data_IF_548711906298
#
_entry.id   IF_548711906298
#
_cell.length_a   1.000
_cell.length_b   1.000
_cell.length_c   1.000
_cell.angle_alpha   90.00
_cell.angle_beta   90.00
_cell.angle_gamma   90.00
#
_symmetry.space_group_name_H-M   'P 1'
#
loop_
_entity.id
_entity.type
_entity.pdbx_description
1 polymer ?
#
# COMPACT_ATOMS: atom_id res chain seq x y z
N UNK A 1 -62.55 -49.38 5.30
CA UNK A 1 -62.37 -47.89 5.37
C UNK A 1 -61.49 -46.98 6.56
N UNK A 2 -61.89 -47.47 7.86
CA UNK A 2 -61.35 -46.55 8.85
C UNK A 2 -59.68 -46.92 9.24
N UNK A 3 -58.95 -48.08 8.69
CA UNK A 3 -57.98 -48.09 8.68
C UNK A 3 -57.06 -47.85 8.21
N UNK A 4 -57.41 -47.61 6.23
CA UNK A 4 -56.81 -46.64 5.66
C UNK A 4 -56.82 -45.51 5.82
N UNK A 5 -57.89 -45.34 6.06
CA UNK A 5 -58.06 -43.56 6.72
C UNK A 5 -56.73 -42.81 7.37
N UNK A 6 -56.93 -43.70 8.87
CA UNK A 6 -56.01 -43.49 9.83
C UNK A 6 -54.31 -43.87 8.97
N UNK A 7 -54.26 -44.94 8.82
CA UNK A 7 -53.03 -44.91 7.92
C UNK A 7 -52.38 -43.85 6.92
N UNK A 8 -53.46 -43.20 5.88
CA UNK A 8 -53.18 -42.04 5.24
C UNK A 8 -52.73 -40.74 6.34
N UNK A 9 -53.58 -40.33 7.24
CA UNK A 9 -53.54 -39.63 8.20
C UNK A 9 -52.02 -39.46 8.98
N UNK A 10 -51.73 -40.44 9.37
CA UNK A 10 -49.92 -40.88 9.84
C UNK A 10 -49.15 -40.81 8.77
N UNK A 11 -49.47 -41.19 7.15
CA UNK A 11 -48.27 -40.81 6.50
C UNK A 11 -48.66 -38.96 6.20
N UNK A 12 -49.60 -38.38 5.89
CA UNK A 12 -49.32 -37.21 6.30
C UNK A 12 -48.34 -36.37 7.18
N UNK A 13 -49.07 -36.85 8.11
CA UNK A 13 -48.33 -36.12 9.20
C UNK A 13 -46.66 -36.40 9.34
N UNK A 14 -46.62 -37.89 8.96
CA UNK A 14 -45.06 -37.81 9.09
C UNK A 14 -44.34 -37.00 8.07
N UNK A 15 -45.08 -37.09 6.83
CA UNK A 15 -44.22 -35.82 6.08
C UNK A 15 -44.63 -34.44 6.21
N UNK A 16 -45.29 -34.15 6.47
CA UNK A 16 -45.56 -32.45 7.43
C UNK A 16 -44.35 -32.69 8.27
N UNK A 17 -44.13 -33.81 8.94
CA UNK A 17 -42.85 -33.82 10.50
C UNK A 17 -41.59 -33.49 9.69
N UNK A 18 -41.07 -34.76 9.07
CA UNK A 18 -40.26 -34.52 7.94
C UNK A 18 -39.63 -33.15 7.39
N UNK A 19 -40.93 -32.31 6.77
CA UNK A 19 -40.81 -31.45 5.89
C UNK A 19 -40.33 -30.21 6.95
N UNK A 20 -41.03 -30.35 8.20
CA UNK A 20 -40.75 -28.87 8.95
C UNK A 20 -39.55 -29.13 9.36
N UNK A 21 -38.63 -30.59 9.80
CA UNK A 21 -37.82 -30.71 10.11
C UNK A 21 -36.30 -30.15 9.52
N UNK A 22 -36.59 -30.93 7.56
CA UNK A 22 -35.37 -30.27 6.62
C UNK A 22 -35.72 -28.84 6.61
N UNK A 23 -36.81 -28.22 6.68
CA UNK A 23 -36.84 -26.76 7.09
C UNK A 23 -36.02 -25.88 7.79
N UNK A 24 -35.77 -26.47 9.02
CA UNK A 24 -35.41 -25.80 10.31
C UNK A 24 -33.93 -26.18 10.31
N UNK A 25 -33.44 -27.60 9.55
CA UNK A 25 -32.16 -27.61 9.36
C UNK A 25 -31.48 -27.23 8.56
N UNK A 26 -32.20 -26.45 7.32
CA UNK A 26 -31.88 -25.63 6.55
C UNK A 26 -31.66 -24.24 6.55
N UNK A 27 -32.45 -23.76 7.72
CA UNK A 27 -32.77 -22.53 7.92
C UNK A 27 -31.73 -22.37 9.33
N UNK A 28 -31.18 -23.45 10.05
CA UNK A 28 -30.03 -23.79 11.29
C UNK A 28 -29.01 -23.28 10.44
N UNK A 29 -28.79 -23.84 9.23
CA UNK A 29 -27.46 -24.07 8.58
C UNK A 29 -27.19 -22.53 8.01
N UNK A 30 -28.28 -22.43 7.08
CA UNK A 30 -28.16 -20.70 6.46
C UNK A 30 -27.66 -19.92 7.49
N UNK A 31 -28.21 -19.76 8.86
CA UNK A 31 -27.94 -18.57 9.68
C UNK A 31 -26.22 -19.04 10.22
N UNK A 32 -25.62 -20.36 10.16
CA UNK A 32 -24.74 -20.95 10.58
C UNK A 32 -23.62 -20.11 9.81
N UNK A 33 -23.59 -20.35 8.15
CA UNK A 33 -22.85 -19.91 7.27
C UNK A 33 -23.18 -18.81 6.85
N UNK A 34 -24.02 -17.81 7.85
CA UNK A 34 -23.74 -16.17 8.08
C UNK A 34 -22.21 -15.83 8.78
N UNK A 35 -22.82 -16.22 10.02
CA UNK A 35 -21.94 -16.24 10.75
C UNK A 35 -20.48 -16.37 10.53
N UNK A 36 -20.19 -17.39 10.10
CA UNK A 36 -19.00 -18.18 9.48
C UNK A 36 -18.09 -17.28 8.46
N UNK A 37 -19.11 -16.86 7.32
CA UNK A 37 -18.82 -15.27 6.74
C UNK A 37 -18.32 -14.53 7.14
N UNK A 38 -18.83 -14.06 8.20
CA UNK A 38 -18.78 -12.58 8.58
C UNK A 38 -17.33 -12.92 9.37
N UNK A 39 -16.85 -14.26 9.89
CA UNK A 39 -15.98 -14.12 10.72
C UNK A 39 -14.61 -14.22 9.19
N UNK A 40 -15.11 -14.95 8.38
CA UNK A 40 -13.95 -14.84 7.40
C UNK A 40 -13.79 -13.21 6.46
N UNK A 41 -14.64 -12.46 6.41
CA UNK A 41 -14.66 -11.05 6.23
C UNK A 41 -13.84 -10.45 6.79
N UNK A 42 -14.18 -10.71 8.27
CA UNK A 42 -13.47 -10.22 8.88
C UNK A 42 -11.79 -10.63 8.94
N UNK A 43 -11.37 -11.68 8.89
CA UNK A 43 -10.28 -11.93 9.01
C UNK A 43 -9.38 -11.87 7.57
N UNK A 44 -10.03 -12.08 6.59
CA UNK A 44 -9.78 -11.16 5.42
C UNK A 44 -9.56 -9.77 5.24
N UNK A 45 -10.05 -9.09 5.63
CA UNK A 45 -9.46 -7.52 5.64
C UNK A 45 -9.32 -7.15 7.13
N UNK A 46 -8.20 -8.06 7.86
CA UNK A 46 -7.22 -8.03 9.21
C UNK A 46 -5.98 -7.01 8.49
N UNK A 47 -5.58 -7.53 7.26
CA UNK A 47 -4.45 -6.89 6.70
C UNK A 47 -5.05 -5.45 6.28
N UNK A 48 -5.90 -4.90 5.97
CA UNK A 48 -6.57 -3.77 6.10
C UNK A 48 -6.80 -3.11 7.06
N UNK A 49 -7.20 -3.89 8.11
CA UNK A 49 -7.69 -2.81 8.83
C UNK A 49 -6.33 -2.90 10.08
N UNK A 50 -5.03 -3.20 9.94
CA UNK A 50 -4.25 -2.65 10.74
C UNK A 50 -3.52 -3.74 11.73
N UNK A 51 -2.15 -3.63 12.09
CA UNK A 51 -2.32 -4.56 13.45
C UNK A 51 -3.09 -4.77 14.55
N UNK A 52 -2.78 -5.59 15.19
CA UNK A 52 -3.74 -5.99 16.38
C UNK A 52 -3.63 -4.57 17.37
N UNK A 53 -3.07 -3.72 17.70
CA UNK A 53 -2.33 -2.71 18.41
C UNK A 53 -2.89 -1.74 18.21
N UNK A 54 -3.21 -0.99 17.15
CA UNK A 54 -4.51 -0.45 16.73
C UNK A 54 -5.66 -1.05 17.00
N UNK A 55 -6.39 -1.64 18.16
CA UNK A 55 -7.34 -1.33 18.20
C UNK A 55 -8.87 -1.45 17.41
N UNK A 56 -9.09 -2.80 17.30
CA UNK A 56 -9.51 -2.97 15.77
C UNK A 56 -10.70 -2.27 15.82
N UNK A 57 -11.45 -1.19 14.64
CA UNK A 57 -12.14 -0.17 15.16
C UNK A 57 -13.17 -0.77 15.64
N UNK A 58 -13.67 0.07 16.93
CA UNK A 58 -14.70 -0.20 18.07
C UNK A 58 -16.06 -0.87 17.15
N UNK A 59 -15.92 0.13 16.55
CA UNK A 59 -17.32 0.11 15.37
C UNK A 59 -17.72 -1.38 14.47
N UNK A 60 -16.50 -1.59 13.91
CA UNK A 60 -16.38 -3.08 13.43
C UNK A 60 -16.94 -4.23 14.01
N UNK A 61 -16.33 -4.44 15.45
CA UNK A 61 -16.57 -5.49 16.50
C UNK A 61 -18.50 -4.99 16.97
N UNK A 62 -18.49 -3.58 17.23
CA UNK A 62 -19.64 -3.54 17.78
C UNK A 62 -20.96 -3.99 16.42
N UNK A 63 -20.98 -3.45 15.53
CA UNK A 63 -21.86 -3.92 14.49
C UNK A 63 -21.43 -5.61 14.24
N UNK A 64 -20.48 -6.02 14.10
CA UNK A 64 -20.17 -7.46 14.04
C UNK A 64 -21.30 -8.33 15.44
N UNK A 65 -20.92 -7.69 16.44
CA UNK A 65 -21.61 -8.46 17.77
C UNK A 65 -23.22 -8.27 17.42
N UNK A 66 -23.48 -7.31 16.80
CA UNK A 66 -24.75 -6.80 16.49
C UNK A 66 -25.49 -7.78 15.74
N UNK A 67 -24.58 -8.24 14.63
CA UNK A 67 -24.97 -8.93 13.63
C UNK A 67 -25.16 -10.51 13.73
N UNK A 68 -23.77 -10.64 14.73
CA UNK A 68 -24.17 -12.55 15.39
C UNK A 68 -25.24 -12.62 15.82
N UNK A 69 -25.58 -11.37 17.21
CA UNK A 69 -26.89 -11.48 17.66
C UNK A 69 -28.09 -12.10 16.82
N UNK A 70 -28.19 -10.82 16.10
CA UNK A 70 -29.37 -11.24 15.26
C UNK A 70 -29.70 -12.02 14.46
N UNK A 71 -28.66 -12.72 14.14
CA UNK A 71 -28.51 -13.94 12.78
C UNK A 71 -28.94 -15.30 13.82
N UNK A 72 -28.65 -15.28 15.02
CA UNK A 72 -29.41 -16.39 16.22
C UNK A 72 -30.67 -16.11 15.96
N UNK A 73 -31.49 -14.95 15.96
CA UNK A 73 -33.10 -14.74 16.68
C UNK A 73 -33.56 -14.61 15.31
N UNK A 74 -34.77 -15.98 15.44
CA UNK A 74 -35.46 -16.36 14.49
C UNK A 74 -36.42 -15.49 13.58
N UNK A 75 -36.94 -14.51 15.19
CA UNK A 75 -37.50 -13.60 14.46
C UNK A 75 -37.12 -11.87 14.11
N UNK A 76 -35.82 -12.04 13.78
CA UNK A 76 -35.48 -10.64 13.57
C UNK A 76 -34.44 -10.74 12.08
N UNK A 77 -34.80 -9.75 11.23
CA UNK A 77 -34.01 -9.65 10.14
C UNK A 77 -32.68 -9.62 10.52
N UNK A 78 -31.65 -10.35 9.47
CA UNK A 78 -30.43 -10.20 9.34
C UNK A 78 -29.90 -9.16 8.62
N UNK A 79 -30.33 -8.85 7.45
CA UNK A 79 -30.11 -8.15 6.24
C UNK A 79 -29.81 -6.84 6.49
N UNK A 80 -30.39 -5.56 7.55
CA UNK A 80 -29.74 -4.69 7.72
C UNK A 80 -28.62 -4.59 8.94
N UNK A 81 -28.57 -5.52 10.05
CA UNK A 81 -27.58 -5.50 10.66
C UNK A 81 -26.31 -6.33 9.46
N UNK A 82 -26.43 -6.77 8.49
CA UNK A 82 -25.32 -7.39 7.32
C UNK A 82 -25.52 -6.34 7.08
N UNK A 83 -25.91 -5.17 6.28
CA UNK A 83 -25.54 -4.08 6.15
C UNK A 83 -24.29 -2.49 6.59
N UNK A 84 -25.34 -3.12 7.86
CA UNK A 84 -24.30 -1.93 9.09
C UNK A 84 -22.88 -2.83 8.73
N UNK A 85 -22.52 -3.83 9.26
CA UNK A 85 -21.02 -4.46 9.56
C UNK A 85 -20.47 -4.51 7.80
N UNK A 86 -21.10 -4.46 7.35
CA UNK A 86 -20.03 -3.83 5.54
C UNK A 86 -19.77 -2.65 5.91
N UNK A 87 -20.60 -1.76 6.22
CA UNK A 87 -20.49 -0.33 5.81
C UNK A 87 -19.11 -0.43 6.99
N UNK A 88 -19.31 -0.80 7.91
CA UNK A 88 -18.27 -0.65 9.21
C UNK A 88 -17.08 -1.05 8.59
N UNK A 89 -16.51 -1.91 8.21
CA UNK A 89 -15.95 -2.77 7.34
C UNK A 89 -15.22 -2.05 6.20
N UNK A 90 -15.60 -1.87 5.34
CA UNK A 90 -15.84 -1.23 4.43
C UNK A 90 -15.08 0.33 4.90
N UNK A 91 -15.68 1.28 5.23
CA UNK A 91 -15.35 2.72 6.56
C UNK A 91 -13.68 2.66 6.99
N UNK A 92 -13.96 1.64 7.90
CA UNK A 92 -12.31 1.62 8.57
C UNK A 92 -10.95 0.98 7.79
N UNK A 93 -11.64 -0.17 6.73
CA UNK A 93 -10.43 -0.14 5.09
C UNK A 93 -10.04 1.09 4.39
N UNK A 94 -11.09 1.65 3.92
CA UNK A 94 -11.10 2.95 3.51
C UNK A 94 -10.17 4.01 4.27
N UNK A 95 -10.51 4.05 5.73
CA UNK A 95 -9.84 5.51 6.21
C UNK A 95 -8.07 5.22 6.70
N UNK A 96 -7.98 3.80 7.01
CA UNK A 96 -6.61 3.25 6.81
C UNK A 96 -5.90 3.60 5.51
N UNK A 97 -6.45 3.05 4.19
CA UNK A 97 -5.92 3.33 3.00
C UNK A 97 -5.63 4.96 2.94
N UNK A 98 -6.64 5.68 2.75
CA UNK A 98 -6.32 7.11 2.89
C UNK A 98 -5.39 7.43 3.74
N UNK A 99 -4.87 6.98 5.19
CA UNK A 99 -4.51 7.50 6.11
C UNK A 99 -2.51 7.25 5.53
N UNK A 100 -2.39 5.90 5.07
CA UNK A 100 -1.70 5.59 4.78
C UNK A 100 -1.05 6.05 3.42
N UNK A 101 -2.38 6.32 1.93
CA UNK A 101 -1.80 7.16 1.53
C UNK A 101 -1.52 9.10 1.55
N UNK A 102 -2.06 8.84 2.41
CA UNK A 102 -1.42 10.33 3.22
C UNK A 102 -0.10 9.95 3.58
N UNK A 103 -0.10 9.33 4.47
CA UNK A 103 1.60 8.75 5.35
C UNK A 103 2.73 8.94 4.00
N UNK A 104 2.30 8.25 2.75
CA UNK A 104 2.91 8.09 1.29
C UNK A 104 3.43 9.37 0.38
N UNK A 105 2.11 10.18 0.47
CA UNK A 105 1.83 11.42 -0.18
C UNK A 105 2.29 12.70 1.14
N UNK A 106 2.66 12.24 1.79
CA UNK A 106 3.04 13.30 2.80
C UNK A 106 4.62 12.99 2.43
N UNK A 107 5.28 14.44 2.20
CA UNK A 107 6.90 14.56 1.89
C UNK A 107 7.23 14.38 3.73
N UNK A 108 8.99 13.65 3.70
CA UNK A 108 9.88 13.72 4.92
C UNK A 108 9.71 15.08 5.37
N UNK A 109 10.19 15.16 6.76
CA UNK A 109 10.22 16.66 7.42
C UNK A 109 11.40 17.32 6.85
N UNK A 110 12.45 16.97 6.03
CA UNK A 110 13.41 17.38 5.63
C UNK A 110 13.72 17.62 4.13
N UNK A 111 12.76 17.06 3.49
CA UNK A 111 12.99 17.11 1.90
C UNK A 111 11.62 18.28 1.38
N UNK A 112 11.86 18.74 -0.05
CA UNK A 112 11.10 19.74 -0.71
C UNK A 112 10.38 19.02 -1.71
N UNK A 113 9.02 19.03 -2.48
CA UNK A 113 8.48 18.72 -3.05
C UNK A 113 8.24 19.84 -4.11
N UNK A 114 9.45 19.95 -5.47
CA UNK A 114 8.98 20.37 -6.58
C UNK A 114 8.69 19.54 -7.27
N UNK A 115 7.14 19.73 -7.84
CA UNK A 115 6.60 19.89 -9.02
C UNK A 115 7.22 20.08 -10.88
N UNK A 116 7.78 19.32 -11.47
CA UNK A 116 8.54 19.60 -12.44
C UNK A 116 7.87 18.90 -13.86
N UNK A 117 7.74 19.52 -14.78
CA UNK A 117 7.71 18.69 -16.47
C UNK A 117 8.85 18.46 -17.16
N UNK A 118 8.40 17.24 -17.67
CA UNK A 118 10.20 16.74 -18.09
C UNK A 118 10.83 17.01 -18.69
N UNK A 119 10.17 18.61 -19.63
CA UNK A 119 11.42 19.04 -19.66
C UNK A 119 12.06 20.13 -18.76
N UNK A 120 11.66 20.34 -18.11
CA UNK A 120 12.34 21.32 -16.84
C UNK A 120 12.83 20.16 -16.13
N UNK A 121 13.01 19.35 -15.94
CA UNK A 121 13.83 18.04 -15.14
C UNK A 121 15.06 17.90 -16.35
N UNK A 122 14.61 17.46 -17.70
CA UNK A 122 15.84 17.26 -18.43
C UNK A 122 16.79 18.85 -18.22
N UNK A 123 16.21 19.89 -18.82
CA UNK A 123 17.06 20.98 -18.21
C UNK A 123 17.94 21.44 -17.38
N UNK A 124 17.04 21.27 -16.21
CA UNK A 124 17.49 20.66 -14.96
C UNK A 124 18.99 19.80 -14.88
N UNK A 125 18.82 18.41 -15.45
CA UNK A 125 19.73 17.27 -15.42
C UNK A 125 21.11 18.39 -15.99
N UNK A 126 20.83 18.54 -17.04
CA UNK A 126 22.08 19.11 -18.20
C UNK A 126 22.30 20.11 -16.88
N UNK A 127 21.58 21.15 -16.01
CA UNK A 127 22.46 22.20 -15.70
C UNK A 127 23.37 21.99 -14.53
N UNK A 128 22.71 21.41 -13.88
CA UNK A 128 23.13 20.14 -12.46
C UNK A 128 24.83 19.27 -12.96
N UNK A 129 24.80 18.53 -13.81
CA UNK A 129 25.37 18.66 -14.62
C UNK A 129 26.69 19.31 -14.81
N UNK A 130 25.92 20.22 -15.66
CA UNK A 130 27.59 21.56 -16.00
C UNK A 130 27.91 22.29 -15.02
N UNK A 131 27.11 22.50 -14.29
CA UNK A 131 27.05 22.74 -12.67
C UNK A 131 28.59 22.47 -11.92
N UNK A 132 28.02 21.16 -11.93
CA UNK A 132 28.97 19.72 -11.12
C UNK A 132 30.31 20.07 -11.88
N UNK A 133 30.26 19.99 -13.23
CA UNK A 133 31.86 20.17 -13.48
C UNK A 133 32.63 21.46 -13.33
N UNK A 134 31.54 22.48 -13.58
CA UNK A 134 32.07 23.87 -13.37
C UNK A 134 33.21 24.10 -11.68
N UNK A 135 32.62 23.53 -10.86
CA UNK A 135 32.47 23.01 -9.47
C UNK A 135 33.51 22.51 -8.93
N UNK A 136 33.84 21.68 -9.97
CA UNK A 136 35.15 21.08 -9.75
C UNK A 136 36.46 21.22 -10.02
N UNK A 137 37.27 21.51 -9.29
CA UNK A 137 38.88 22.35 -8.74
C UNK A 137 39.40 22.45 -9.78
N UNK A 138 39.41 21.35 -10.93
CA UNK A 138 40.52 21.26 -12.28
C UNK A 138 39.87 22.20 -13.08
N UNK A 139 38.52 22.95 -13.31
CA UNK A 139 37.80 23.24 -13.86
C UNK A 139 38.44 25.24 -13.62
N UNK A 140 38.80 25.52 -14.28
CA UNK A 140 38.98 27.10 -13.70
C UNK A 140 38.30 28.32 -14.52
N UNK A 141 37.56 27.80 -15.00
CA UNK A 141 36.42 29.29 -16.04
C UNK A 141 35.53 29.97 -14.64
N UNK A 142 35.28 29.42 -13.56
CA UNK A 142 34.56 29.85 -12.53
C UNK A 142 35.33 29.63 -11.27
N UNK A 143 35.52 30.78 -10.17
CA UNK A 143 36.20 30.81 -8.66
C UNK A 143 35.21 31.01 -7.57
N UNK A 144 34.08 31.39 -7.91
CA UNK A 144 33.00 31.56 -7.13
C UNK A 144 32.42 30.73 -5.82
N UNK A 145 32.50 29.60 -6.77
CA UNK A 145 31.83 28.01 -5.81
C UNK A 145 32.54 26.54 -6.37
N UNK A 146 33.49 26.55 -5.75
CA UNK A 146 34.25 25.28 -5.77
C UNK A 146 34.10 24.10 -4.95
N UNK A 147 33.62 22.99 -5.01
CA UNK A 147 33.79 22.10 -3.97
C UNK A 147 34.92 22.14 -3.59
N UNK A 148 34.92 22.13 -1.74
CA UNK A 148 35.94 22.56 -0.81
C UNK A 148 36.76 20.98 -0.71
N UNK A 149 35.92 20.20 -0.86
CA UNK A 149 36.71 18.66 -0.09
C UNK A 149 36.21 17.13 -1.29
N UNK A 150 36.46 16.47 -1.22
CA UNK A 150 36.06 15.12 -1.65
C UNK A 150 34.63 14.67 -1.63
N UNK A 151 34.21 14.72 0.11
CA UNK A 151 33.36 14.55 0.15
C UNK A 151 32.13 15.32 -0.23
N UNK A 152 32.23 16.38 -0.12
CA UNK A 152 31.16 17.27 -1.13
C UNK A 152 30.56 17.36 -2.34
N UNK A 153 32.30 16.74 -3.13
CA UNK A 153 31.46 16.72 -4.30
C UNK A 153 31.14 15.25 -4.83
N UNK A 154 31.09 13.95 -3.99
CA UNK A 154 30.28 12.85 -3.92
C UNK A 154 29.13 13.52 -3.38
N UNK A 155 28.99 14.25 -2.75
CA UNK A 155 27.64 14.26 -2.26
C UNK A 155 26.34 14.95 -3.14
N UNK A 156 27.57 15.86 -4.17
CA UNK A 156 26.84 16.67 -4.89
C UNK A 156 26.54 15.55 -6.66
N UNK A 157 27.74 14.58 -6.69
CA UNK A 157 27.83 13.67 -7.74
C UNK A 157 26.42 12.60 -7.45
N UNK A 158 26.02 12.31 -6.41
CA UNK A 158 25.24 11.48 -6.05
C UNK A 158 24.27 12.36 -5.99
N UNK A 159 23.50 13.67 -5.58
CA UNK A 159 22.94 14.48 -6.01
C UNK A 159 22.14 14.57 -7.57
N UNK A 160 23.16 15.24 -8.13
CA UNK A 160 22.79 14.98 -9.95
C UNK A 160 22.30 13.63 -10.22
N UNK A 161 22.95 12.67 -9.84
CA UNK A 161 22.71 11.14 -10.05
C UNK A 161 21.23 10.84 -9.55
N UNK A 162 20.54 11.33 -8.74
CA UNK A 162 19.30 11.10 -8.06
C UNK A 162 18.69 11.62 -9.25
N UNK A 163 18.95 13.07 -9.61
CA UNK A 163 18.15 13.68 -10.94
C UNK A 163 18.15 13.32 -11.84
N UNK A 164 19.01 12.28 -12.56
CA UNK A 164 19.16 11.69 -13.80
C UNK A 164 18.78 10.42 -13.70
N UNK A 165 18.64 9.84 -12.72
CA UNK A 165 17.86 8.65 -12.61
C UNK A 165 16.17 9.08 -12.83
N UNK A 166 15.86 10.02 -12.22
CA UNK A 166 14.72 10.43 -11.99
C UNK A 166 13.59 10.64 -13.67
N UNK A 167 14.42 10.73 -14.67
CA UNK A 167 14.49 11.02 -16.29
C UNK A 167 14.01 9.39 -16.75
N UNK A 168 12.88 9.26 -17.42
CA UNK A 168 12.43 8.34 -18.34
C UNK A 168 13.60 7.48 -18.89
N UNK A 169 14.40 6.17 -19.29
CA UNK A 169 14.92 5.86 -20.28
C UNK A 169 15.09 6.02 -21.28
N UNK A 170 13.66 6.54 -22.16
CA UNK A 170 13.51 6.79 -23.23
C UNK A 170 14.19 8.58 -23.71
N UNK A 171 13.53 9.14 -22.56
CA UNK A 171 13.92 10.61 -22.88
C UNK A 171 15.48 11.07 -21.78
N UNK A 172 16.57 9.85 -21.69
CA UNK A 172 17.63 10.56 -20.58
C UNK A 172 18.63 10.63 -22.28
N UNK A 173 19.53 11.45 -21.78
CA UNK A 173 20.63 12.24 -22.81
C UNK A 173 22.03 11.14 -22.83
N UNK A 174 21.77 10.49 -22.14
CA UNK A 174 22.99 9.03 -22.28
C UNK A 174 22.44 8.01 -21.98
N UNK A 175 23.33 7.02 -22.59
CA UNK A 175 22.52 5.87 -22.72
C UNK A 175 22.70 5.25 -21.81
N UNK A 176 23.43 4.72 -20.82
CA UNK A 176 23.60 4.53 -19.39
C UNK A 176 24.43 5.26 -18.32
N UNK A 177 23.71 5.32 -17.52
CA UNK A 177 23.20 5.83 -16.18
C UNK A 177 24.45 5.62 -15.45
N UNK A 178 24.61 4.02 -15.08
CA UNK A 178 25.98 3.85 -14.66
C UNK A 178 27.22 4.32 -14.91
N UNK A 179 27.38 4.10 -16.14
CA UNK A 179 28.31 4.62 -16.77
C UNK A 179 28.42 6.25 -16.76
N UNK A 180 27.77 6.93 -16.80
CA UNK A 180 27.43 8.49 -16.31
C UNK A 180 27.72 8.64 -15.15
N UNK A 181 27.04 8.40 -13.74
CA UNK A 181 27.51 7.88 -12.50
C UNK A 181 29.15 7.75 -12.06
N UNK A 182 29.99 6.37 -12.56
CA UNK A 182 30.79 6.12 -12.52
C UNK A 182 31.83 6.96 -13.15
N UNK A 183 31.83 7.85 -13.96
CA UNK A 183 32.29 9.08 -14.70
C UNK A 183 32.66 10.30 -13.73
N UNK A 184 31.68 10.18 -13.37
CA UNK A 184 31.29 11.56 -12.57
C UNK A 184 32.29 10.92 -11.09
N UNK A 185 32.07 9.85 -10.67
CA UNK A 185 33.34 9.71 -9.49
C UNK A 185 34.07 9.08 -10.06
N UNK A 186 34.79 8.99 -10.86
CA UNK A 186 36.13 8.85 -11.28
C UNK A 186 36.60 10.27 -11.71
N UNK A 187 36.07 11.16 -12.25
CA UNK A 187 36.38 12.81 -12.43
C UNK A 187 37.36 13.08 -11.04
N UNK A 188 36.21 12.50 -9.48
CA UNK A 188 36.31 13.16 -8.23
C UNK A 188 37.63 12.32 -7.87
N UNK A 189 37.80 10.95 -7.91
CA UNK A 189 38.96 10.30 -7.59
C UNK A 189 40.04 10.61 -8.02
N UNK A 190 40.04 10.98 -9.37
CA UNK A 190 41.62 11.28 -10.65
C UNK A 190 41.93 12.77 -9.75
N UNK A 191 41.03 13.32 -9.18
CA UNK A 191 42.00 15.27 -9.01
C UNK A 191 42.18 14.97 -7.25
N UNK A 192 41.47 13.87 -6.85
CA UNK A 192 41.68 13.96 -4.84
C UNK A 192 42.93 12.96 -4.65
N UNK A 193 43.51 11.90 -5.20
CA UNK A 193 44.06 11.16 -5.15
C UNK A 193 45.13 11.57 -5.67
N UNK A 194 46.53 11.80 -4.64
CA UNK A 194 47.63 12.64 -4.70
C UNK A 194 48.24 11.28 -5.88
N UNK A 195 48.90 11.66 -7.06
CA UNK A 195 49.71 11.33 -7.46
C UNK A 195 50.95 10.01 -6.46
N UNK A 196 51.39 9.20 -6.13
CA UNK A 196 52.15 8.55 -5.30
C UNK A 196 52.81 8.95 -6.46
N UNK A 197 54.29 9.31 -6.41
CA UNK A 197 55.16 9.88 -7.05
C UNK A 197 56.27 8.57 -6.65
N UNK A 198 56.05 7.38 -7.59
CA UNK A 198 56.84 6.59 -7.66
C UNK A 198 58.16 7.20 -7.58
N UNK A 199 59.03 7.21 -6.43
CA UNK A 199 60.46 7.68 -6.45
C UNK A 199 61.18 6.24 -6.42
N UNK A 200 61.35 5.94 -8.05
CA UNK A 200 63.02 5.46 -8.45
C UNK A 200 62.98 5.50 -9.63
#
# INVERSE_FOLDING_TARGET
MGILIVAAAMQVALLAVCWSCSRWYYERGRRRGLNQCADEILRGAQGHLGSADAAHPKAVHKTLAKFKRVVVDPNCSWEPASWDFGNAVGEACWQQGFAEGIAVGAKPADMIRIDLSLKELLQMSWLAHLGFQHMMPNYRGIEVHRFSGCDEAFEAARSVGILECALPKADRPFADIKTQILGREKMITDWWTVPTREVA
#
